data_IF_488680511888
#
_entry.id   IF_488680511888
#
_cell.length_a   1.000
_cell.length_b   1.000
_cell.length_c   1.000
_cell.angle_alpha   90.00
_cell.angle_beta   90.00
_cell.angle_gamma   90.00
#
_symmetry.space_group_name_H-M   'P 1'
#
loop_
_entity.id
_entity.type
_entity.pdbx_description
1 polymer ?
#
# COMPACT_ATOMS: atom_id res chain seq x y z
N UNK A 1 -28.24 23.90 51.90
CA UNK A 1 -27.25 24.04 50.91
C UNK A 1 -26.20 23.38 50.97
N UNK A 2 -26.64 22.29 50.54
CA UNK A 2 -25.82 20.76 50.14
C UNK A 2 -24.72 20.77 49.23
N UNK A 3 -23.05 20.84 49.96
CA UNK A 3 -21.89 21.23 49.07
C UNK A 3 -21.83 19.77 49.48
N UNK A 4 -22.26 19.15 47.51
CA UNK A 4 -21.41 17.55 47.21
C UNK A 4 -19.76 17.57 47.09
N UNK A 5 -19.42 17.11 48.22
CA UNK A 5 -18.03 17.13 48.05
C UNK A 5 -17.54 15.61 47.04
N UNK A 6 -16.65 16.35 46.28
CA UNK A 6 -16.12 16.00 44.86
C UNK A 6 -15.84 14.15 45.31
N UNK A 7 -16.07 13.47 44.97
CA UNK A 7 -15.97 11.51 45.31
C UNK A 7 -14.27 11.98 45.01
N UNK A 8 -13.35 11.16 45.63
CA UNK A 8 -11.58 11.03 45.24
C UNK A 8 -11.52 9.98 43.78
N UNK A 9 -12.75 9.23 43.83
CA UNK A 9 -12.61 8.04 42.32
C UNK A 9 -12.83 8.75 41.32
N UNK A 10 -13.63 10.04 40.67
CA UNK A 10 -14.54 10.10 39.73
C UNK A 10 -13.14 11.11 39.23
N UNK A 11 -11.91 11.25 39.65
CA UNK A 11 -11.34 11.92 38.63
C UNK A 11 -10.08 10.88 38.19
N UNK A 12 -9.35 9.91 38.92
CA UNK A 12 -9.17 8.79 38.06
C UNK A 12 -9.22 8.04 36.63
N UNK A 13 -10.43 7.73 37.42
CA UNK A 13 -11.38 7.00 36.00
C UNK A 13 -11.86 8.09 34.96
N UNK A 14 -12.22 9.59 35.19
CA UNK A 14 -11.98 10.06 33.87
C UNK A 14 -10.68 10.21 33.29
N UNK A 15 -9.66 10.33 34.32
CA UNK A 15 -8.09 10.44 33.90
C UNK A 15 -7.87 9.29 33.10
N UNK A 16 -8.29 7.96 33.28
CA UNK A 16 -8.09 6.96 32.87
C UNK A 16 -8.88 6.95 31.60
N UNK A 17 -9.95 7.22 31.39
CA UNK A 17 -11.18 7.19 30.22
C UNK A 17 -10.58 8.11 29.09
N UNK A 18 -9.71 8.98 29.51
CA UNK A 18 -9.51 10.12 28.66
C UNK A 18 -7.90 9.76 28.11
N UNK A 19 -7.12 9.08 28.95
CA UNK A 19 -5.95 8.03 28.25
C UNK A 19 -6.17 6.95 27.40
N UNK A 20 -7.01 6.44 27.53
CA UNK A 20 -7.54 5.50 26.53
C UNK A 20 -8.52 6.15 25.16
N UNK A 21 -8.98 6.88 25.57
CA UNK A 21 -9.76 7.70 24.12
C UNK A 21 -8.48 8.45 23.59
N UNK A 22 -7.44 8.21 24.19
CA UNK A 22 -6.29 9.19 23.24
C UNK A 22 -5.17 8.33 22.46
N UNK A 23 -5.56 6.58 23.04
CA UNK A 23 -5.07 6.06 21.94
C UNK A 23 -4.81 5.73 20.75
N UNK A 24 -3.92 6.03 19.56
CA UNK A 24 -4.06 6.25 18.45
C UNK A 24 -4.55 5.02 18.09
N UNK A 25 -5.66 4.66 17.78
CA UNK A 25 -6.53 3.52 16.77
C UNK A 25 -4.92 3.04 15.81
N UNK A 26 -4.05 2.09 16.20
CA UNK A 26 -3.01 1.59 14.82
C UNK A 26 -3.57 1.81 13.56
N UNK A 27 -3.50 3.21 12.89
CA UNK A 27 -3.48 2.94 11.50
C UNK A 27 -1.86 2.50 11.01
N UNK A 28 -2.12 1.16 10.93
CA UNK A 28 -0.55 0.59 10.07
C UNK A 28 -0.87 1.04 8.95
N UNK A 29 -0.18 2.43 8.44
CA UNK A 29 0.19 3.04 7.30
C UNK A 29 0.77 1.97 6.41
N UNK A 30 0.31 1.10 5.02
CA UNK A 30 1.29 0.40 4.68
C UNK A 30 2.37 1.15 4.48
N UNK A 31 3.42 0.46 4.93
CA UNK A 31 4.96 1.12 4.14
C UNK A 31 5.14 0.37 2.90
N UNK A 32 4.64 0.31 1.98
CA UNK A 32 5.23 0.21 0.48
C UNK A 32 6.44 0.76 0.61
N UNK A 33 7.41 0.27 1.00
CA UNK A 33 8.97 -0.04 0.84
C UNK A 33 9.45 -0.57 -0.52
N UNK A 34 9.03 0.12 -1.65
CA UNK A 34 9.58 -1.13 -2.82
C UNK A 34 10.81 -1.30 -2.91
N UNK A 35 11.00 -2.51 -2.98
CA UNK A 35 12.24 -3.25 -3.11
C UNK A 35 12.95 -2.48 -4.78
N UNK A 36 13.84 -1.74 -4.49
CA UNK A 36 14.35 -0.77 -5.74
C UNK A 36 15.33 -1.64 -6.21
N UNK A 37 15.34 -1.85 -7.76
CA UNK A 37 17.05 -2.57 -8.45
C UNK A 37 18.10 -1.57 -8.28
N UNK A 38 19.17 -2.13 -8.06
CA UNK A 38 20.70 -1.78 -7.79
C UNK A 38 20.38 -2.17 -9.88
N UNK A 39 21.73 -0.95 -10.71
CA UNK A 39 22.33 -1.25 -11.71
C UNK A 39 23.55 -2.17 -11.41
N UNK A 40 23.11 -3.21 -12.51
CA UNK A 40 24.11 -3.94 -12.58
C UNK A 40 25.52 -3.70 -12.97
N UNK A 41 27.05 -4.33 -11.62
CA UNK A 41 28.30 -3.98 -12.83
C UNK A 41 28.76 -5.31 -13.01
N UNK A 42 29.74 -5.25 -13.89
CA UNK A 42 30.55 -6.29 -13.98
C UNK A 42 31.44 -7.30 -13.15
N UNK A 43 31.74 -6.48 -11.84
CA UNK A 43 32.31 -6.79 -11.13
C UNK A 43 31.60 -7.87 -9.91
N UNK A 44 30.27 -8.04 -10.35
CA UNK A 44 29.23 -8.68 -9.10
C UNK A 44 29.41 -9.89 -10.18
N UNK A 45 29.52 -11.26 -9.07
CA UNK A 45 29.36 -12.51 -9.11
C UNK A 45 27.85 -12.85 -9.07
N UNK A 46 27.49 -13.76 -10.40
CA UNK A 46 25.76 -13.51 -10.51
C UNK A 46 25.41 -14.82 -10.25
N UNK A 47 26.47 -16.20 -9.78
CA UNK A 47 25.62 -17.39 -9.31
C UNK A 47 25.05 -17.31 -8.18
N UNK A 48 23.64 -18.23 -8.28
CA UNK A 48 23.29 -18.44 -7.52
C UNK A 48 21.75 -17.36 -7.85
N UNK A 49 21.23 -16.07 -8.65
CA UNK A 49 20.86 -15.25 -8.90
C UNK A 49 19.62 -15.75 -10.24
N UNK A 50 18.39 -15.28 -9.85
CA UNK A 50 17.35 -15.81 -10.70
C UNK A 50 17.79 -14.39 -11.65
N UNK A 51 17.31 -14.85 -12.99
CA UNK A 51 17.13 -13.81 -13.99
C UNK A 51 15.42 -13.69 -14.43
N UNK A 52 15.27 -12.48 -15.20
CA UNK A 52 13.80 -12.06 -15.54
C UNK A 52 13.96 -11.27 -16.44
N UNK A 53 13.19 -11.12 -17.26
CA UNK A 53 13.35 -9.78 -18.52
C UNK A 53 12.64 -8.59 -17.63
N UNK A 54 13.27 -7.77 -17.84
CA UNK A 54 12.59 -6.21 -17.12
C UNK A 54 11.40 -5.97 -18.15
N UNK A 55 10.50 -5.79 -17.72
CA UNK A 55 9.07 -5.78 -18.54
C UNK A 55 9.19 -4.07 -18.49
N UNK A 56 8.48 -3.44 -19.21
CA UNK A 56 8.35 -1.76 -19.55
C UNK A 56 6.99 -1.38 -19.35
N UNK A 57 6.64 -1.27 -17.86
CA UNK A 57 4.86 -1.54 -17.93
C UNK A 57 4.40 -0.56 -16.46
N UNK A 58 3.62 -0.82 -15.78
CA UNK A 58 3.39 -0.21 -14.88
C UNK A 58 3.48 -1.03 -13.31
N UNK A 59 4.17 -0.64 -12.47
CA UNK A 59 4.43 -1.02 -11.44
C UNK A 59 3.10 -1.45 -10.78
N UNK A 60 2.66 -2.18 -10.50
CA UNK A 60 1.31 -2.17 -9.58
C UNK A 60 1.75 -3.24 -8.12
N UNK A 61 1.13 -2.97 -6.94
CA UNK A 61 0.87 -3.66 -5.75
C UNK A 61 -0.32 -4.02 -5.46
N UNK A 62 -0.66 -5.97 -5.00
CA UNK A 62 -1.85 -5.74 -4.64
C UNK A 62 -1.62 -6.14 -2.84
N UNK A 63 -2.59 -6.12 -2.18
CA UNK A 63 -2.10 -6.15 -0.44
C UNK A 63 -2.94 -7.41 -0.18
N UNK A 64 -3.50 -7.79 -1.24
CA UNK A 64 -4.57 -9.38 -0.81
C UNK A 64 -6.07 -8.71 -1.18
N UNK A 65 -6.54 -7.61 -1.56
CA UNK A 65 -8.07 -6.86 -1.16
C UNK A 65 -7.70 -5.98 -2.32
N UNK A 66 -7.09 -5.16 -2.54
CA UNK A 66 -6.88 -3.51 -3.25
C UNK A 66 -5.63 -3.78 -4.37
N UNK A 67 -5.67 -2.95 -5.16
CA UNK A 67 -4.51 -2.55 -5.62
C UNK A 67 -4.61 -1.27 -6.02
N UNK A 68 -2.98 -1.12 -5.84
CA UNK A 68 -1.95 0.65 -5.74
C UNK A 68 -0.93 0.43 -6.66
N UNK A 69 -0.96 1.61 -7.04
CA UNK A 69 0.87 2.36 -8.05
C UNK A 69 1.71 2.19 -6.92
N UNK A 70 2.81 2.29 -7.25
CA UNK A 70 4.31 2.90 -6.76
C UNK A 70 4.31 3.70 -5.55
N UNK A 71 3.36 4.47 -5.97
CA UNK A 71 3.04 5.46 -5.07
C UNK A 71 2.34 5.59 -3.96
N UNK A 72 1.28 4.40 -3.72
CA UNK A 72 0.55 4.28 -2.96
C UNK A 72 -0.79 4.73 -3.47
N UNK A 73 -1.01 5.67 -4.70
CA UNK A 73 -2.37 5.45 -5.27
C UNK A 73 -3.20 4.24 -5.66
N UNK A 74 -4.41 4.48 -5.35
CA UNK A 74 -5.65 2.86 -5.55
C UNK A 74 -5.36 3.17 -6.95
N UNK A 75 -5.61 1.79 -7.78
CA UNK A 75 -5.88 1.25 -9.02
C UNK A 75 -7.42 0.80 -8.92
N UNK A 76 -8.05 0.72 -9.64
CA UNK A 76 -9.66 0.28 -10.05
C UNK A 76 -9.53 -0.88 -11.05
N UNK A 77 -8.73 -1.77 -11.04
CA UNK A 77 -9.29 -3.17 -12.24
C UNK A 77 -10.30 -3.52 -11.80
N UNK A 78 -11.12 -3.74 -13.30
CA UNK A 78 -12.26 -4.36 -12.97
C UNK A 78 -11.90 -5.88 -11.90
N UNK A 79 -13.48 -6.08 -11.54
CA UNK A 79 -13.70 -7.57 -10.54
C UNK A 79 -13.07 -8.70 -11.42
N UNK A 80 -13.09 -9.02 -12.83
CA UNK A 80 -12.55 -10.02 -13.02
C UNK A 80 -10.96 -10.34 -13.16
N UNK A 81 -10.46 -8.97 -13.19
CA UNK A 81 -9.11 -8.73 -13.41
C UNK A 81 -8.02 -9.40 -11.84
N UNK A 82 -8.77 -9.26 -10.87
CA UNK A 82 -8.42 -9.41 -9.75
C UNK A 82 -8.92 -10.67 -8.96
N UNK A 83 -10.17 -11.48 -9.41
CA UNK A 83 -10.70 -12.62 -8.59
C UNK A 83 -9.73 -13.88 -8.77
N UNK A 84 -8.21 -14.38 -9.22
CA UNK A 84 -7.51 -14.84 -8.88
C UNK A 84 -6.40 -14.61 -8.62
N UNK A 85 -6.36 -13.20 -7.70
CA UNK A 85 -5.16 -12.94 -6.79
C UNK A 85 -5.29 -13.58 -5.63
N UNK A 86 -3.98 -13.87 -4.79
CA UNK A 86 -3.50 -14.90 -3.47
C UNK A 86 -4.29 -13.82 -2.27
N UNK A 87 -4.67 -14.20 -1.41
CA UNK A 87 -4.83 -13.44 0.03
C UNK A 87 -3.75 -12.42 0.60
N UNK A 88 -3.14 -12.64 0.29
CA UNK A 88 -2.14 -11.75 0.68
C UNK A 88 -1.10 -11.19 -0.64
N UNK A 89 -0.21 -10.24 0.31
CA UNK A 89 0.88 -9.06 -0.68
C UNK A 89 1.35 -9.82 -1.55
N UNK A 90 1.36 -9.09 -2.58
CA UNK A 90 2.25 -8.93 -4.36
C UNK A 90 2.78 -7.94 -5.05
N UNK A 91 3.54 -8.38 -5.44
CA UNK A 91 4.28 -6.93 -6.53
C UNK A 91 4.38 -7.48 -7.73
N UNK A 92 4.13 -6.80 -8.86
CA UNK A 92 4.28 -7.18 -10.44
C UNK A 92 4.84 -5.59 -11.29
N UNK A 93 4.72 -6.46 -12.49
CA UNK A 93 4.21 -5.34 -13.52
C UNK A 93 2.44 -5.43 -14.38
N UNK A 94 1.85 -4.40 -14.22
CA UNK A 94 0.69 -4.37 -15.39
C UNK A 94 1.53 -4.01 -16.63
N UNK A 95 1.28 -4.98 -17.68
CA UNK A 95 2.15 -5.14 -18.84
C UNK A 95 1.00 -5.32 -20.07
N UNK A 96 1.05 -4.81 -20.90
CA UNK A 96 0.04 -4.45 -22.28
C UNK A 96 1.07 -5.15 -23.66
N UNK A 97 2.13 -5.91 -23.41
CA UNK A 97 3.27 -6.14 -24.39
C UNK A 97 4.38 -5.56 -24.43
N UNK A 98 4.94 -6.02 -25.15
CA UNK A 98 7.00 -5.44 -25.68
C UNK A 98 6.49 -4.17 -26.53
N UNK A 99 6.78 -3.01 -26.37
CA UNK A 99 7.28 -1.26 -26.88
C UNK A 99 5.90 -0.82 -26.62
N UNK A 100 4.87 -1.62 -25.70
CA UNK A 100 2.96 -1.03 -25.22
C UNK A 100 3.50 -0.44 -23.89
N UNK A 101 4.43 0.11 -23.52
CA UNK A 101 4.67 1.28 -22.11
C UNK A 101 3.47 2.20 -21.93
N UNK A 102 3.29 3.29 -23.37
CA UNK A 102 2.05 4.32 -23.46
C UNK A 102 0.23 3.32 -23.39
N UNK A 103 0.04 2.56 -23.78
CA UNK A 103 -0.78 1.38 -24.17
C UNK A 103 -0.80 1.30 -22.76
N UNK A 104 -0.29 0.82 -22.10
CA UNK A 104 -0.78 0.15 -20.64
C UNK A 104 -0.49 1.65 -19.62
N UNK A 105 0.00 2.25 -19.80
CA UNK A 105 -0.19 3.71 -19.18
C UNK A 105 -1.39 4.15 -19.04
N UNK A 106 -1.87 4.06 -20.45
CA UNK A 106 -3.32 5.34 -20.65
C UNK A 106 -4.32 3.67 -19.89
N UNK A 107 -4.36 3.24 -20.22
CA UNK A 107 -5.48 1.85 -19.23
C UNK A 107 -5.28 1.78 -18.20
N UNK A 108 -4.00 1.91 -17.46
CA UNK A 108 -3.84 1.49 -15.75
C UNK A 108 -4.28 3.01 -15.29
N UNK A 109 -3.49 4.08 -16.06
CA UNK A 109 -3.47 5.13 -15.18
C UNK A 109 -5.19 6.12 -14.89
N UNK A 110 -5.43 6.62 -13.60
CA UNK A 110 -6.51 6.95 -13.69
C UNK A 110 -6.83 8.44 -14.37
N UNK A 111 -8.00 8.46 -15.00
CA UNK A 111 -8.33 10.37 -15.73
C UNK A 111 -8.15 10.72 -14.42
N UNK A 112 -7.67 11.74 -14.46
CA UNK A 112 -7.74 13.22 -13.53
C UNK A 112 -9.01 13.80 -13.85
N UNK A 113 -9.13 14.12 -12.75
CA UNK A 113 -10.78 14.65 -12.30
C UNK A 113 -10.75 16.17 -13.17
N UNK A 114 -11.72 15.54 -13.98
CA UNK A 114 -12.04 16.89 -15.01
C UNK A 114 -12.57 17.75 -14.08
N UNK A 115 -12.25 19.23 -14.14
CA UNK A 115 -12.94 20.47 -12.86
C UNK A 115 -14.34 20.62 -13.75
#
# INVERSE_FOLDING_TARGET
MLRLKPDPLLSPLVLCLLFFLSLPLFSSAMDLDPMLPEVYSEEREIRGWWMSEKLDGIRGYWDGTSMFSRNGTPLFPPDFFTAGLPPFAIEGELWAGRQAFEKTASIVMPEPPHG
#
